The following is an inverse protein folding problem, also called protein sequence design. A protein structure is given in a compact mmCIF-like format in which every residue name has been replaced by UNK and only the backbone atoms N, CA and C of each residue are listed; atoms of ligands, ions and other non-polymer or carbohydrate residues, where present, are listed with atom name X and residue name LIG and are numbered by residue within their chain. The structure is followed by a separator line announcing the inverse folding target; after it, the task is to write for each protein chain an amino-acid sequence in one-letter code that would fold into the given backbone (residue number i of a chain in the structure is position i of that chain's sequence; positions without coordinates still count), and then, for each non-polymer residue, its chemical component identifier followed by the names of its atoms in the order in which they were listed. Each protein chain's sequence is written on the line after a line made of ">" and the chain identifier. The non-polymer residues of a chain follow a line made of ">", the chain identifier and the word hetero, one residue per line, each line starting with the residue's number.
data_IF_812959962542
#
_entry.id   IF_812959962542
#
_cell.length_a   1.000
_cell.length_b   1.000
_cell.length_c   1.000
_cell.angle_alpha   90.00
_cell.angle_beta   90.00
_cell.angle_gamma   90.00
#
_symmetry.space_group_name_H-M   'P 1'
#
loop_
_entity.id
_entity.type
_entity.pdbx_description
1 polymer ?
#
# COMPACT_ATOMS: atom_id res chain seq x y z
N UNK A 1 -15.96 -5.16 -2.07
CA UNK A 1 -16.71 -4.44 -2.07
C UNK A 1 -16.54 -3.38 -3.51
N UNK A 2 -16.24 -4.13 -4.25
CA UNK A 2 -15.71 -3.45 -5.58
C UNK A 2 -16.17 -3.94 -6.54
N UNK A 3 -17.17 -3.61 -8.05
CA UNK A 3 -17.03 -4.43 -8.88
C UNK A 3 -16.06 -4.98 -9.22
N UNK A 4 -16.61 -6.28 -10.23
CA UNK A 4 -15.53 -6.87 -10.68
C UNK A 4 -15.10 -6.20 -11.92
N UNK A 5 -13.59 -6.20 -11.96
CA UNK A 5 -12.81 -5.83 -13.13
C UNK A 5 -13.04 -6.13 -13.97
N UNK A 6 -13.26 -6.39 -15.30
CA UNK A 6 -13.43 -7.08 -16.62
C UNK A 6 -11.97 -6.81 -16.63
N UNK A 7 -10.54 -7.00 -16.61
CA UNK A 7 -9.62 -6.81 -17.31
C UNK A 7 -9.35 -6.69 -18.95
N UNK A 8 -10.08 -7.76 -19.39
CA UNK A 8 -9.92 -8.12 -20.69
C UNK A 8 -10.59 -7.09 -21.19
N UNK A 9 -12.27 -6.99 -20.78
CA UNK A 9 -13.25 -6.08 -21.92
C UNK A 9 -12.32 -4.84 -21.62
N UNK A 10 -11.69 -4.32 -20.62
CA UNK A 10 -11.04 -2.74 -20.55
C UNK A 10 -9.70 -2.77 -21.76
N UNK A 11 -9.30 -3.49 -21.52
CA UNK A 11 -7.92 -3.78 -22.17
C UNK A 11 -8.38 -4.00 -24.01
N UNK A 12 -9.69 -4.60 -24.19
CA UNK A 12 -9.98 -4.44 -25.77
C UNK A 12 -10.08 -2.63 -25.29
N UNK A 13 -11.03 -2.26 -25.31
CA UNK A 13 -11.34 -1.00 -25.39
C UNK A 13 -10.22 0.05 -25.26
N UNK A 14 -9.38 -0.35 -24.31
CA UNK A 14 -7.95 0.65 -24.85
C UNK A 14 -6.87 0.05 -25.36
N UNK A 15 -7.05 -1.00 -25.52
CA UNK A 15 -6.21 -0.98 -27.26
C UNK A 15 -6.95 -0.48 -28.64
N UNK A 16 -8.42 -0.11 -28.79
CA UNK A 16 -8.40 0.09 -30.00
C UNK A 16 -8.59 1.39 -30.08
N UNK A 17 -8.39 1.97 -28.84
CA UNK A 17 -7.91 3.92 -28.09
C UNK A 17 -6.66 3.77 -29.18
N UNK A 18 -5.51 2.72 -28.73
CA UNK A 18 -4.37 3.21 -28.94
C UNK A 18 -3.61 2.51 -30.11
N UNK A 19 -4.26 2.10 -30.61
CA UNK A 19 -3.96 1.07 -32.06
C UNK A 19 -3.16 0.04 -32.00
N UNK A 20 -3.33 -0.65 -30.82
CA UNK A 20 -2.64 -1.59 -30.29
C UNK A 20 -3.20 -2.79 -30.42
N UNK A 21 -2.55 -4.25 -29.70
CA UNK A 21 -3.48 -5.21 -29.51
C UNK A 21 -3.34 -5.58 -28.25
N UNK A 22 -4.44 -6.54 -27.92
CA UNK A 22 -4.95 -6.46 -26.07
C UNK A 22 -3.96 -7.18 -25.06
N UNK A 23 -3.22 -7.91 -26.22
CA UNK A 23 -2.19 -8.92 -25.53
C UNK A 23 -0.93 -7.93 -24.98
N UNK A 24 -0.85 -6.96 -25.52
CA UNK A 24 0.34 -5.47 -25.27
C UNK A 24 -0.30 -4.68 -24.24
N UNK A 25 -1.11 -4.48 -24.35
CA UNK A 25 -1.69 -3.80 -23.14
C UNK A 25 -2.33 -4.61 -22.13
N UNK A 26 -2.46 -5.55 -22.01
CA UNK A 26 -2.45 -6.89 -20.60
C UNK A 26 -1.00 -6.85 -20.27
N UNK A 27 -0.01 -6.62 -21.33
CA UNK A 27 1.26 -7.20 -21.11
C UNK A 27 2.42 -6.04 -20.61
N UNK A 28 1.63 -4.35 -20.87
CA UNK A 28 2.16 -3.39 -20.24
C UNK A 28 1.63 -2.75 -18.73
N UNK A 29 0.17 -3.66 -18.53
CA UNK A 29 -0.36 -3.33 -17.01
C UNK A 29 0.33 -4.83 -16.11
N UNK A 30 0.42 -5.66 -16.47
CA UNK A 30 1.32 -6.91 -16.10
C UNK A 30 2.65 -6.72 -15.12
N UNK A 31 3.04 -5.47 -16.34
CA UNK A 31 4.79 -5.01 -16.13
C UNK A 31 4.66 -3.82 -15.26
N UNK A 32 3.58 -2.81 -15.38
CA UNK A 32 3.39 -1.87 -14.76
C UNK A 32 3.22 -2.10 -13.21
N UNK A 33 2.21 -3.30 -13.48
CA UNK A 33 1.71 -3.88 -11.50
C UNK A 33 3.23 -4.90 -11.04
N UNK A 34 3.81 -5.24 -11.95
CA UNK A 34 5.09 -5.87 -11.07
C UNK A 34 6.46 -5.05 -10.75
N UNK A 35 6.40 -3.61 -11.56
CA UNK A 35 7.21 -2.50 -11.24
C UNK A 35 7.04 -2.02 -10.12
N UNK A 36 5.26 -1.76 -9.90
CA UNK A 36 4.78 -0.94 -8.40
C UNK A 36 4.73 -1.97 -7.31
N UNK A 37 4.49 -2.84 -7.48
CA UNK A 37 4.66 -4.50 -5.99
C UNK A 37 6.56 -4.20 -5.81
N UNK A 38 7.24 -4.86 -6.80
CA UNK A 38 8.55 -4.59 -6.06
C UNK A 38 8.84 -3.34 -5.56
N UNK A 39 8.62 -2.31 -6.54
CA UNK A 39 9.19 -1.22 -5.44
C UNK A 39 8.72 -0.54 -4.05
N UNK A 40 7.53 -0.88 -3.85
CA UNK A 40 6.71 -0.96 -2.96
C UNK A 40 7.03 -1.94 -1.88
N UNK A 41 7.39 -2.82 -2.29
CA UNK A 41 8.11 -4.22 -1.26
C UNK A 41 9.28 -3.74 -0.63
N UNK A 42 10.18 -3.30 -2.00
CA UNK A 42 11.73 -2.83 -1.17
C UNK A 42 11.62 -1.57 -0.52
N UNK A 43 10.52 -0.46 -0.62
CA UNK A 43 10.39 0.20 0.52
C UNK A 43 10.00 0.09 1.69
N UNK A 44 9.44 -1.07 1.55
CA UNK A 44 8.46 -1.68 3.56
C UNK A 44 9.28 -2.08 3.88
N UNK A 45 10.51 -3.37 2.85
CA UNK A 45 11.98 -3.88 3.52
C UNK A 45 12.78 -2.78 4.11
N UNK A 46 13.07 -1.28 3.57
CA UNK A 46 13.87 -0.45 3.99
C UNK A 46 13.17 -0.27 5.62
N UNK A 47 12.02 0.01 5.30
CA UNK A 47 11.37 0.45 6.72
C UNK A 47 11.35 -0.12 8.16
N UNK A 48 10.81 -1.44 7.41
CA UNK A 48 11.02 -2.67 8.94
C UNK A 48 12.69 -2.57 9.37
N UNK A 49 13.44 -2.81 8.14
CA UNK A 49 15.07 -3.07 8.61
C UNK A 49 15.48 -2.40 9.28
N UNK A 50 14.96 -0.31 8.77
CA UNK A 50 15.36 0.54 9.60
C UNK A 50 15.01 0.56 10.98
N UNK A 51 13.45 0.56 11.55
CA UNK A 51 13.18 -0.03 13.06
C UNK A 51 13.83 -0.61 13.59
N UNK A 52 14.37 -1.81 12.97
CA UNK A 52 14.59 -3.28 13.58
C UNK A 52 16.22 -2.98 13.65
N UNK A 53 16.84 -2.06 13.43
CA UNK A 53 18.14 -1.89 13.27
C UNK A 53 19.19 -2.89 12.33
N UNK A 54 18.23 -3.31 11.54
CA UNK A 54 19.12 -4.53 10.52
C UNK A 54 19.93 -3.77 9.44
N UNK A 55 20.39 -4.30 8.74
CA UNK A 55 21.81 -3.81 8.06
C UNK A 55 20.43 -3.80 6.69
N UNK A 56 20.39 -2.73 5.71
CA UNK A 56 19.62 -2.72 4.85
C UNK A 56 20.44 -3.24 3.69
N UNK A 57 19.86 -4.50 3.22
CA UNK A 57 21.08 -4.68 2.00
C UNK A 57 19.17 -5.28 0.69
N UNK A 58 19.64 -4.50 -0.36
CA UNK A 58 18.77 -4.00 -1.42
C UNK A 58 18.71 -5.00 -2.55
N UNK A 59 18.92 -6.67 -1.89
CA UNK A 59 18.37 -7.88 -2.49
C UNK A 59 17.00 -7.67 -3.28
N UNK A 60 16.63 -6.76 -4.40
CA UNK A 60 15.63 -6.83 -4.74
C UNK A 60 15.22 -7.84 -5.66
N UNK A 61 14.10 -8.90 -5.30
CA UNK A 61 13.47 -9.29 -6.30
C UNK A 61 13.24 -9.12 -7.95
N UNK A 62 14.28 -9.02 -8.89
CA UNK A 62 13.89 -8.70 -10.06
C UNK A 62 13.12 -9.56 -10.98
N UNK A 63 12.89 -10.73 -10.67
CA UNK A 63 12.36 -11.67 -11.37
C UNK A 63 11.23 -10.93 -12.48
N UNK A 64 11.41 -11.07 -13.60
CA UNK A 64 10.20 -10.68 -14.88
C UNK A 64 10.26 -9.31 -15.34
N UNK A 65 11.69 -8.06 -14.69
CA UNK A 65 11.83 -6.75 -14.87
C UNK A 65 12.74 -6.53 -15.53
N UNK A 66 12.55 -6.12 -17.02
CA UNK A 66 13.64 -5.92 -17.87
C UNK A 66 15.35 -4.53 -17.56
N UNK A 67 15.73 -4.19 -17.96
CA UNK A 67 16.36 -3.39 -17.67
C UNK A 67 16.27 -2.03 -17.58
N UNK A 68 14.92 -1.46 -18.11
CA UNK A 68 14.22 -0.31 -18.33
C UNK A 68 14.20 -0.03 -16.67
N UNK A 69 13.39 -1.16 -16.54
CA UNK A 69 12.31 -1.00 -15.01
C UNK A 69 13.24 -1.01 -14.19
N UNK A 70 14.03 -2.15 -14.28
CA UNK A 70 15.30 -2.41 -12.56
C UNK A 70 15.90 -0.77 -12.62
N UNK A 71 15.99 0.03 -13.62
CA UNK A 71 16.95 1.22 -13.52
C UNK A 71 15.92 2.30 -13.32
N UNK A 72 14.80 2.04 -13.33
CA UNK A 72 13.77 2.98 -12.68
C UNK A 72 13.53 2.97 -11.52
N UNK A 73 13.26 1.76 -10.75
CA UNK A 73 13.58 0.78 -9.21
C UNK A 73 14.63 1.97 -8.55
N UNK A 74 15.95 1.40 -9.00
CA UNK A 74 17.14 1.73 -8.41
C UNK A 74 16.87 3.54 -8.36
N UNK A 75 16.46 4.46 -9.55
CA UNK A 75 16.66 5.40 -9.07
C UNK A 75 15.33 6.22 -8.38
N UNK A 76 13.98 5.24 -8.64
CA UNK A 76 13.19 5.81 -7.56
C UNK A 76 13.19 5.66 -5.70
N UNK A 77 13.44 4.59 -5.92
CA UNK A 77 13.67 3.90 -4.20
C UNK A 77 14.55 4.85 -3.42
N UNK A 78 15.45 5.31 -3.92
CA UNK A 78 16.18 6.35 -2.84
C UNK A 78 15.43 8.06 -2.91
N UNK A 79 15.06 8.21 -3.55
CA UNK A 79 14.31 9.19 -3.58
C UNK A 79 12.84 9.32 -2.39
N UNK A 80 12.25 7.96 -2.55
CA UNK A 80 11.30 7.14 -1.32
C UNK A 80 11.25 7.24 -0.10
N UNK A 81 13.03 6.26 0.19
CA UNK A 81 13.93 6.01 1.31
C UNK A 81 13.77 7.76 1.44
N UNK A 82 14.12 8.98 1.06
CA UNK A 82 14.25 9.97 1.54
C UNK A 82 13.23 10.72 2.18
N UNK A 83 11.80 10.49 1.78
CA UNK A 83 11.03 10.71 2.10
C UNK A 83 10.46 10.20 3.58
N UNK A 84 10.61 8.53 3.09
CA UNK A 84 10.67 8.54 4.62
C UNK A 84 11.11 8.51 5.81
N UNK A 85 12.69 9.22 5.46
CA UNK A 85 13.25 9.81 6.35
C UNK A 85 13.45 11.69 7.20
N UNK A 86 12.62 12.14 5.90
CA UNK A 86 12.28 13.26 6.39
C UNK A 86 11.42 13.14 7.24
N UNK A 87 9.96 12.24 7.07
CA UNK A 87 8.61 11.42 7.59
C UNK A 87 9.52 11.32 9.17
N UNK A 88 10.58 10.54 9.25
CA UNK A 88 10.94 10.18 10.51
C UNK A 88 11.35 11.12 11.47
N UNK A 89 12.20 12.24 10.72
CA UNK A 89 12.65 13.19 11.26
C UNK A 89 11.86 14.15 11.55
N UNK A 90 10.39 14.52 11.08
CA UNK A 90 9.68 15.38 11.31
C UNK A 90 8.81 14.64 12.58
N UNK A 91 8.52 12.91 13.21
CA UNK A 91 7.75 12.90 13.58
C UNK A 91 8.30 11.82 14.99
N UNK A 92 9.67 12.15 15.37
CA UNK A 92 9.75 11.74 16.71
C UNK A 92 9.55 11.45 17.83
N UNK A 93 7.99 11.87 18.17
CA UNK A 93 7.14 11.81 18.36
C UNK A 93 6.70 10.18 18.57
N UNK A 94 6.86 9.61 17.51
CA UNK A 94 6.19 8.10 17.42
C UNK A 94 7.07 7.67 17.33
N UNK A 95 6.91 6.55 18.23
CA UNK A 95 8.08 5.33 18.67
C UNK A 95 7.66 4.27 18.07
N UNK A 96 7.98 3.73 17.58
CA UNK A 96 7.73 2.29 17.01
C UNK A 96 7.19 1.29 17.67
N UNK A 97 6.17 0.77 17.82
CA UNK A 97 5.70 -0.50 19.03
C UNK A 97 6.65 -1.74 17.57
N UNK A 98 5.67 -1.82 16.98
CA UNK A 98 5.63 -2.80 16.06
C UNK A 98 6.13 -2.84 14.48
N UNK A 99 6.66 -3.20 13.75
CA UNK A 99 6.97 -3.26 12.41
C UNK A 99 6.15 -4.58 11.89
N UNK A 100 5.64 -4.27 10.33
CA UNK A 100 4.84 -5.03 9.88
C UNK A 100 3.63 -6.18 10.80
N UNK A 101 3.28 -5.57 11.06
CA UNK A 101 2.44 -6.21 12.43
C UNK A 101 0.93 -6.92 11.18
N UNK A 102 0.94 -8.28 11.32
CA UNK A 102 -0.44 -8.78 11.55
C UNK A 102 -1.77 -8.78 12.22
N UNK A 103 -2.79 -8.01 11.85
CA UNK A 103 -4.02 -7.68 12.35
C UNK A 103 -4.95 -8.38 11.60
N UNK A 104 -5.89 -9.20 12.13
CA UNK A 104 -7.25 -10.14 12.07
C UNK A 104 -7.48 -10.53 13.32
N UNK A 105 -8.92 -11.03 12.47
CA UNK A 105 -9.42 -12.60 13.30
C UNK A 105 -10.32 -13.34 12.15
N UNK A 106 -9.41 -14.83 12.45
CA UNK A 106 -9.91 -15.70 11.26
C UNK A 106 -11.27 -15.97 11.49
N UNK A 107 -11.04 -16.47 13.46
CA UNK A 107 -12.52 -17.47 13.60
C UNK A 107 -13.74 -16.42 13.69
N UNK A 108 -13.66 -15.15 13.56
CA UNK A 108 -15.18 -14.42 13.83
C UNK A 108 -15.02 -14.08 12.47
N UNK A 109 -14.51 -12.81 12.00
CA UNK A 109 -14.67 -11.90 10.94
C UNK A 109 -13.99 -13.04 9.51
N UNK A 110 -13.12 -13.43 9.64
CA UNK A 110 -12.41 -14.15 8.41
C UNK A 110 -11.53 -12.97 7.59
N UNK A 111 -11.15 -11.63 7.98
CA UNK A 111 -10.97 -10.92 7.98
C UNK A 111 -9.08 -10.90 8.79
N UNK A 112 -8.28 -10.16 7.76
CA UNK A 112 -6.77 -10.28 8.10
C UNK A 112 -6.47 -9.27 7.37
N UNK A 113 -5.03 -8.46 7.97
CA UNK A 113 -4.18 -7.50 6.79
C UNK A 113 -3.23 -7.67 7.72
N UNK A 114 -2.29 -6.51 6.87
CA UNK A 114 -1.03 -6.20 7.52
C UNK A 114 -0.34 -4.55 7.56
N UNK A 115 -0.28 -4.11 8.56
CA UNK A 115 0.00 -2.43 9.05
C UNK A 115 1.59 -2.42 8.74
N UNK A 116 2.28 -1.64 8.25
CA UNK A 116 3.39 -0.96 8.25
C UNK A 116 3.93 -1.28 9.58
N UNK A 117 3.36 -0.07 10.30
CA UNK A 117 3.76 0.55 11.80
C UNK A 117 2.68 0.13 12.56
N UNK A 118 2.97 0.12 13.64
CA UNK A 118 2.04 0.16 15.04
C UNK A 118 3.15 1.29 15.94
N UNK A 119 2.74 2.61 15.87
CA UNK A 119 3.52 3.30 16.79
C UNK A 119 3.05 3.85 17.97
N UNK A 120 3.83 3.90 19.23
CA UNK A 120 3.20 5.19 20.46
C UNK A 120 3.32 5.88 19.69
N UNK A 121 2.12 7.62 20.34
CA UNK A 121 2.80 8.83 19.75
C UNK A 121 2.67 9.28 21.18
N UNK A 122 3.78 9.76 21.10
CA UNK A 122 4.70 10.42 23.03
C UNK A 122 3.29 12.10 23.40
N UNK A 123 2.98 12.38 21.97
CA UNK A 123 2.10 13.92 22.24
C UNK A 123 0.77 13.51 23.35
N UNK A 124 0.33 12.52 22.51
CA UNK A 124 -1.19 12.18 22.42
C UNK A 124 -1.18 10.86 23.35
N UNK A 125 -0.55 10.19 23.93
CA UNK A 125 -0.50 9.25 24.49
C UNK A 125 -0.87 8.01 23.97
N UNK A 126 -1.62 7.67 22.84
CA UNK A 126 -2.02 6.94 21.77
C UNK A 126 -1.54 6.26 20.95
N UNK A 127 -1.34 5.12 20.73
CA UNK A 127 -1.47 3.97 19.88
C UNK A 127 -2.03 4.82 18.10
N UNK A 128 -1.03 4.72 17.16
CA UNK A 128 -1.12 5.09 16.04
C UNK A 128 -0.78 3.91 14.72
N UNK A 129 -1.51 3.79 14.20
CA UNK A 129 -1.38 2.55 12.53
C UNK A 129 -0.66 3.35 11.67
N UNK A 130 0.23 3.42 10.88
CA UNK A 130 0.57 3.92 9.85
C UNK A 130 0.88 2.42 8.67
N UNK A 131 0.80 3.04 7.23
CA UNK A 131 0.27 2.29 6.25
C UNK A 131 1.25 3.45 5.28
N UNK A 132 2.27 2.96 4.57
CA UNK A 132 2.61 3.93 3.54
C UNK A 132 2.48 3.11 2.35
N UNK A 133 2.36 4.35 1.45
CA UNK A 133 1.36 3.74 -0.39
C UNK A 133 2.75 4.90 -1.02
N UNK A 134 3.12 3.48 -2.04
CA UNK A 134 3.87 4.14 -3.17
C UNK A 134 3.18 4.96 -4.42
N UNK A 135 1.56 5.43 -4.28
CA UNK A 135 0.84 5.46 -5.28
C UNK A 135 1.63 6.78 -5.71
N UNK A 136 1.63 6.85 -7.32
CA UNK A 136 1.62 8.47 -7.30
C UNK A 136 0.48 9.47 -7.32
N UNK A 137 -0.90 9.18 -7.55
CA UNK A 137 -1.56 9.93 -6.78
C UNK A 137 -2.98 9.28 -5.47
N UNK A 138 -3.54 9.74 -5.14
CA UNK A 138 -4.30 9.02 -4.41
C UNK A 138 -5.73 9.66 -5.02
N UNK A 139 -6.49 9.42 -4.93
CA UNK A 139 -7.89 9.78 -5.73
C UNK A 139 -8.74 9.68 -4.92
N UNK A 140 -9.77 10.88 -4.36
CA UNK A 140 -10.87 10.36 -3.45
C UNK A 140 -12.00 9.79 -4.15
N UNK A 141 -12.22 10.41 -5.22
CA UNK A 141 -13.42 10.01 -6.16
C UNK A 141 -12.55 8.90 -6.87
N UNK A 142 -13.67 8.10 -7.92
CA UNK A 142 -13.29 7.32 -9.00
C UNK A 142 -14.53 7.28 -10.17
N UNK A 143 -14.06 7.44 -11.67
CA UNK A 143 -15.12 7.63 -12.02
C UNK A 143 -16.00 6.15 -12.45
N UNK A 144 -15.69 5.37 -11.77
CA UNK A 144 -16.17 3.91 -11.70
C UNK A 144 -17.27 3.59 -10.73
N UNK A 145 -17.05 4.75 -9.89
CA UNK A 145 -18.49 5.09 -9.27
C UNK A 145 -18.39 4.89 -7.34
N UNK A 146 -19.38 4.44 -6.88
CA UNK A 146 -19.17 4.42 -5.45
C UNK A 146 -19.00 2.79 -4.93
N UNK A 147 -18.47 2.44 -4.03
CA UNK A 147 -18.41 1.53 -3.26
C UNK A 147 -19.94 0.65 -3.18
N UNK A 148 -19.89 -0.81 -3.00
CA UNK A 148 -20.51 -1.19 -2.63
C UNK A 148 -21.37 -1.59 -0.96
N UNK A 149 -22.43 -2.05 -0.96
CA UNK A 149 -22.84 -2.06 0.85
C UNK A 149 -21.98 -2.47 1.68
N UNK A 150 -21.73 -2.15 2.53
CA UNK A 150 -22.20 -1.43 3.42
C UNK A 150 -21.15 0.39 2.95
N UNK A 151 -20.72 0.33 2.00
CA UNK A 151 -19.85 1.59 1.88
C UNK A 151 -20.05 2.27 0.88
N UNK A 152 -21.77 2.27 -0.03
CA UNK A 152 -22.29 2.56 -0.52
C UNK A 152 -22.60 4.10 -0.92
N UNK A 153 -22.31 4.94 0.25
CA UNK A 153 -21.91 6.14 0.62
C UNK A 153 -20.64 6.85 0.41
N UNK A 154 -19.49 6.14 0.01
CA UNK A 154 -18.29 6.85 -0.07
C UNK A 154 -17.65 5.79 -2.13
N UNK A 155 -17.42 7.06 -2.19
CA UNK A 155 -16.88 6.76 -4.16
C UNK A 155 -15.65 5.98 -4.13
N UNK A 156 -15.91 5.25 -5.18
CA UNK A 156 -14.87 4.21 -5.60
C UNK A 156 -13.40 5.00 -5.51
N UNK A 157 -12.52 4.69 -4.17
CA UNK A 157 -11.03 5.78 -4.98
C UNK A 157 -9.86 5.28 -3.62
N UNK A 158 -8.73 5.49 -3.99
CA UNK A 158 -7.89 4.80 -3.20
C UNK A 158 -7.83 5.40 -1.58
N UNK A 159 -7.86 6.91 -1.36
CA UNK A 159 -8.17 6.95 -0.13
C UNK A 159 -9.35 6.69 0.46
N UNK A 160 -10.36 6.28 0.16
CA UNK A 160 -11.47 5.95 1.22
C UNK A 160 -11.20 4.38 1.07
N UNK A 161 -10.61 3.79 0.34
CA UNK A 161 -10.36 2.51 0.45
C UNK A 161 -9.06 1.56 1.42
N UNK A 162 -8.05 2.89 1.52
CA UNK A 162 -7.59 2.97 2.47
C UNK A 162 -7.44 3.43 3.83
N UNK A 163 -8.98 3.94 3.77
CA UNK A 163 -9.71 4.45 4.42
C UNK A 163 -9.96 3.83 5.80
N UNK A 164 -11.10 2.44 4.83
CA UNK A 164 -11.49 1.45 5.35
C UNK A 164 -10.53 0.39 5.85
N UNK A 165 -9.36 0.40 4.92
CA UNK A 165 -8.53 -0.38 5.44
C UNK A 165 -7.87 -0.16 7.18
N UNK A 166 -7.41 1.10 7.42
CA UNK A 166 -6.85 1.52 8.33
C UNK A 166 -8.19 1.56 9.21
N UNK A 167 -9.78 1.82 9.61
CA UNK A 167 -10.23 1.54 10.29
C UNK A 167 -10.82 0.09 10.49
N UNK A 168 -10.09 -0.93 9.72
CA UNK A 168 -10.82 -2.45 10.07
C UNK A 168 -9.39 -2.94 11.17
N UNK A 169 -8.16 -2.17 10.64
CA UNK A 169 -6.60 -2.49 11.56
C UNK A 169 -7.17 -1.64 13.03
N UNK A 170 -7.08 -0.20 12.94
CA UNK A 170 -7.89 0.00 14.45
C UNK A 170 -9.13 -0.60 15.18
N UNK A 171 -9.98 -0.89 14.61
CA UNK A 171 -11.08 -2.15 15.02
C UNK A 171 -10.49 -3.48 15.75
N UNK A 172 -9.72 -4.24 15.26
CA UNK A 172 -8.71 -5.28 15.42
C UNK A 172 -7.52 -4.64 16.55
N UNK A 173 -7.11 -3.75 16.77
CA UNK A 173 -5.88 -3.31 17.67
C UNK A 173 -6.94 -2.84 19.25
N UNK A 174 -8.06 -2.35 18.84
CA UNK A 174 -8.79 -1.77 19.92
C UNK A 174 -9.45 -3.30 20.69
N UNK A 175 -9.95 -4.23 19.75
CA UNK A 175 -10.67 -5.42 20.10
C UNK A 175 -9.77 -6.05 20.75
N UNK A 176 -8.39 -6.20 20.93
CA UNK A 176 -7.58 -7.47 21.19
C UNK A 176 -6.60 -6.52 21.98
N UNK A 177 -6.50 -5.64 22.38
CA UNK A 177 -5.54 -4.82 23.26
C UNK A 177 -6.61 -3.72 24.30
N UNK A 178 -5.77 -3.90 25.60
CA UNK A 178 -6.86 -2.17 25.86
C UNK A 178 -6.59 -0.80 25.39
N UNK A 179 -5.97 -0.61 24.59
CA UNK A 179 -5.22 0.42 24.04
C UNK A 179 -6.09 1.18 22.97
N UNK A 180 -6.60 2.20 23.09
CA UNK A 180 -7.38 3.26 22.37
C UNK A 180 -6.13 3.68 21.17
N UNK A 181 -6.91 4.29 20.01
CA UNK A 181 -5.90 4.44 18.88
C UNK A 181 -6.58 5.92 18.27
#
# INVERSE_FOLDING_TARGET
>A
FKKEFDQHKTATRVAKRMKTTVEAVLADWALGNLYSTTLGSMLHKYIDNFYCNKRVEFEGNFVGLGFDEKQKILETLPVLIGYFQNFYNDNKHLLCVKTEIVLGDISDTKICGMSDLLCYNTDTEQLEILDFKTNKRMEKSSPYGDLFYPFDDMSEGEINEYTIQLNVYKYFVEKYTTCEI
#
